data_IF_209408478389
#
_entry.id   IF_209408478389
#
_cell.length_a   1.000
_cell.length_b   1.000
_cell.length_c   1.000
_cell.angle_alpha   90.00
_cell.angle_beta   90.00
_cell.angle_gamma   90.00
#
_symmetry.space_group_name_H-M   'P 1'
#
loop_
_entity.id
_entity.type
_entity.pdbx_description
1 polymer ?
#
# COMPACT_ATOMS: atom_id res chain seq x y z
N UNK A 1 0.49 27.57 2.73
CA UNK A 1 0.82 26.52 2.10
C UNK A 1 -0.07 25.24 1.99
N UNK A 2 -0.62 25.35 2.71
CA UNK A 2 -1.29 23.52 3.44
C UNK A 2 -2.59 22.67 2.77
N UNK A 3 -3.23 24.18 2.20
CA UNK A 3 -4.52 23.59 1.20
C UNK A 3 -4.26 22.74 -0.29
N UNK A 4 -2.73 22.57 -0.59
CA UNK A 4 -2.39 21.98 -1.79
C UNK A 4 -1.66 20.62 -1.41
N UNK A 5 -0.99 20.98 -0.23
CA UNK A 5 0.04 19.96 0.46
C UNK A 5 -1.58 18.57 1.13
N UNK A 6 -2.05 19.12 2.12
CA UNK A 6 -3.35 18.02 2.16
C UNK A 6 -4.67 17.47 1.18
N UNK A 7 -4.80 18.57 -0.17
CA UNK A 7 -5.52 17.34 -0.98
C UNK A 7 -4.66 16.57 -1.49
N UNK A 8 -3.46 16.90 -1.94
CA UNK A 8 -2.02 15.75 -2.17
C UNK A 8 -2.06 14.33 -1.50
N UNK A 9 -2.29 14.34 -0.02
CA UNK A 9 -2.09 13.43 0.73
C UNK A 9 -3.35 12.35 0.55
N UNK A 10 -4.68 13.03 0.70
CA UNK A 10 -5.72 12.53 0.34
C UNK A 10 -5.88 12.16 -0.59
N UNK A 11 -5.29 11.96 -1.65
CA UNK A 11 -5.30 11.43 -3.41
C UNK A 11 -4.38 10.62 -2.72
N UNK A 12 -3.33 10.37 -1.98
CA UNK A 12 -2.41 9.13 -1.81
C UNK A 12 -2.84 8.28 -1.28
N UNK A 13 -3.67 8.28 -0.29
CA UNK A 13 -4.08 7.59 0.51
C UNK A 13 -5.23 7.02 0.02
N UNK A 14 -5.99 7.63 -0.83
CA UNK A 14 -7.40 7.56 -1.70
C UNK A 14 -6.79 6.36 -2.20
N UNK A 15 -5.61 6.11 -3.01
CA UNK A 15 -4.85 5.53 -4.50
C UNK A 15 -4.53 4.36 -3.66
N UNK A 16 -4.25 4.30 -2.39
CA UNK A 16 -3.56 3.29 -1.45
C UNK A 16 -4.59 2.67 -0.98
N UNK A 17 -6.18 2.87 -0.87
CA UNK A 17 -7.04 2.45 -0.23
C UNK A 17 -7.63 1.66 -2.00
N UNK A 18 -7.75 2.39 -2.77
CA UNK A 18 -7.85 1.59 -3.81
C UNK A 18 -7.45 0.76 -4.73
N UNK A 19 -6.25 0.57 -4.15
CA UNK A 19 -5.33 -0.90 -4.53
C UNK A 19 -5.33 -2.20 -3.45
N UNK A 20 -5.78 -1.52 -2.62
CA UNK A 20 -6.60 -2.61 -1.52
C UNK A 20 -8.14 -3.27 -1.92
N UNK A 21 -8.63 -2.49 -2.28
CA UNK A 21 -9.91 -2.78 -2.78
C UNK A 21 -10.04 -3.93 -3.89
N UNK A 22 -9.02 -3.41 -5.11
CA UNK A 22 -8.46 -3.58 -6.14
C UNK A 22 -8.03 -5.06 -5.87
N UNK A 23 -6.78 -5.38 -4.59
CA UNK A 23 -6.58 -6.76 -4.60
C UNK A 23 -7.87 -7.55 -4.00
N UNK A 24 -8.49 -7.72 -3.00
CA UNK A 24 -10.07 -7.57 -2.76
C UNK A 24 -10.98 -7.91 -3.86
N UNK A 25 -11.01 -7.50 -4.45
CA UNK A 25 -12.04 -7.56 -6.06
C UNK A 25 -11.68 -8.42 -7.13
N UNK A 26 -10.48 -8.52 -7.25
CA UNK A 26 -9.48 -9.48 -7.91
C UNK A 26 -9.99 -10.69 -7.05
N UNK A 27 -9.42 -10.98 -5.95
CA UNK A 27 -9.77 -12.23 -5.58
C UNK A 27 -10.94 -12.60 -5.12
N UNK A 28 -12.28 -11.76 -5.31
CA UNK A 28 -13.40 -12.00 -5.34
C UNK A 28 -14.18 -12.63 -6.95
N UNK A 29 -13.44 -11.89 -7.63
CA UNK A 29 -13.84 -12.21 -9.00
C UNK A 29 -12.91 -13.14 -9.62
N UNK A 30 -11.96 -13.79 -9.08
CA UNK A 30 -11.23 -15.27 -9.09
C UNK A 30 -12.50 -16.59 -8.76
N UNK A 31 -12.73 -16.40 -7.53
CA UNK A 31 -13.48 -17.00 -6.32
C UNK A 31 -14.86 -17.36 -7.31
N UNK A 32 -15.54 -15.93 -7.84
CA UNK A 32 -16.69 -16.00 -8.59
C UNK A 32 -16.35 -16.82 -9.72
N UNK A 33 -15.32 -16.95 -10.46
CA UNK A 33 -14.77 -17.23 -11.83
C UNK A 33 -15.13 -18.77 -11.67
N UNK A 34 -14.64 -18.84 -10.68
CA UNK A 34 -14.04 -20.38 -9.85
C UNK A 34 -15.30 -21.42 -9.24
N UNK A 35 -16.46 -20.79 -9.05
CA UNK A 35 -17.66 -21.11 -8.51
C UNK A 35 -17.67 -21.07 -7.17
N UNK A 36 -16.66 -20.35 -6.14
CA UNK A 36 -16.68 -20.15 -5.02
C UNK A 36 -15.96 -21.10 -4.17
N UNK A 37 -15.38 -21.50 -5.12
CA UNK A 37 -14.03 -22.61 -4.05
C UNK A 37 -12.68 -22.09 -4.05
N UNK A 38 -12.28 -21.13 -4.59
CA UNK A 38 -11.20 -20.33 -4.24
C UNK A 38 -10.41 -20.16 -3.23
N UNK A 39 -11.49 -19.57 -2.33
CA UNK A 39 -11.03 -18.99 -0.82
C UNK A 39 -10.57 -20.30 0.00
N UNK A 40 -11.28 -21.66 -0.37
CA UNK A 40 -11.24 -22.39 0.42
C UNK A 40 -10.15 -23.47 -0.26
N UNK A 41 -9.79 -23.03 -1.25
CA UNK A 41 -8.88 -24.28 -1.79
C UNK A 41 -7.25 -24.11 -1.90
N UNK A 42 -6.87 -22.32 -1.25
CA UNK A 42 -5.53 -22.33 -0.59
C UNK A 42 -5.40 -22.59 0.65
N UNK A 43 -6.51 -22.54 1.73
CA UNK A 43 -6.51 -23.26 3.63
C UNK A 43 -6.79 -24.53 3.23
N UNK A 44 -7.36 -25.06 2.31
CA UNK A 44 -6.76 -26.94 1.81
C UNK A 44 -5.75 -27.58 1.68
N UNK A 45 -5.56 -26.61 1.20
CA UNK A 45 -3.83 -26.73 0.08
C UNK A 45 -2.78 -26.94 1.68
N UNK A 46 -3.22 -25.93 2.35
CA UNK A 46 -2.03 -25.49 3.31
C UNK A 46 -2.41 -26.83 4.35
N UNK A 47 -3.64 -27.24 4.81
CA UNK A 47 -3.69 -28.10 5.84
C UNK A 47 -3.58 -29.66 5.10
N UNK A 48 -3.36 -30.18 3.63
CA UNK A 48 -3.69 -31.64 3.35
C UNK A 48 -2.06 -31.04 2.93
N UNK A 49 -1.54 -30.59 3.07
CA UNK A 49 0.18 -30.59 2.08
C UNK A 49 1.03 -31.52 2.70
N UNK A 50 0.70 -33.17 3.50
CA UNK A 50 1.27 -33.73 3.69
C UNK A 50 0.65 -35.07 2.66
N UNK A 51 -0.52 -35.45 2.45
CA UNK A 51 -0.89 -36.19 2.36
C UNK A 51 -0.83 -36.63 0.50
N UNK A 52 -0.58 -37.91 0.15
CA UNK A 52 -0.92 -37.78 -1.62
C UNK A 52 -1.61 -37.11 -2.42
N UNK A 53 -1.19 -36.58 -3.51
CA UNK A 53 -2.46 -35.70 -4.02
C UNK A 53 -3.89 -36.55 -5.16
N UNK A 54 -3.51 -38.18 -4.66
CA UNK A 54 -4.38 -39.21 -5.22
C UNK A 54 -5.30 -39.02 -4.55
N UNK A 55 -5.06 -39.00 -3.01
CA UNK A 55 -6.60 -39.17 -2.01
C UNK A 55 -7.02 -37.93 -2.09
N UNK A 56 -6.67 -36.70 -2.24
CA UNK A 56 -7.39 -35.57 -1.86
C UNK A 56 -8.62 -35.04 -2.99
N UNK A 57 -9.86 -35.44 -2.31
CA UNK A 57 -10.72 -34.93 -3.02
C UNK A 57 -11.41 -33.32 -3.21
N UNK A 58 -10.43 -32.83 -4.07
CA UNK A 58 -10.55 -31.38 -4.11
C UNK A 58 -11.91 -31.02 -4.85
N UNK A 59 -12.86 -29.69 -4.67
CA UNK A 59 -13.26 -29.35 -5.57
C UNK A 59 -13.08 -28.73 -6.67
N UNK A 60 -11.86 -28.56 -7.15
CA UNK A 60 -11.19 -27.83 -8.44
C UNK A 60 -11.30 -28.87 -9.30
N UNK A 61 -11.23 -30.25 -8.56
CA UNK A 61 -10.91 -31.45 -9.74
C UNK A 61 -12.17 -31.79 -10.85
N UNK A 62 -13.35 -30.85 -10.08
CA UNK A 62 -14.34 -31.12 -10.72
C UNK A 62 -14.57 -29.51 -11.41
N UNK A 63 -14.17 -28.65 -11.15
CA UNK A 63 -13.86 -27.51 -11.98
C UNK A 63 -13.06 -27.61 -13.13
N UNK A 64 -11.63 -27.95 -12.94
CA UNK A 64 -10.54 -28.41 -13.53
C UNK A 64 -10.34 -30.06 -14.20
N UNK A 65 -11.12 -30.82 -14.49
CA UNK A 65 -10.55 -32.12 -14.74
C UNK A 65 -9.58 -32.87 -15.68
N UNK A 66 -8.42 -33.29 -15.01
CA UNK A 66 -7.11 -33.73 -15.72
C UNK A 66 -7.11 -34.54 -16.46
N UNK A 67 -8.56 -35.31 -16.65
CA UNK A 67 -8.71 -36.59 -17.40
C UNK A 67 -10.07 -36.21 -17.70
N UNK A 68 -10.41 -36.69 -19.20
CA UNK A 68 -11.53 -37.13 -19.83
C UNK A 68 -12.26 -38.49 -20.36
N UNK A 69 -13.44 -38.99 -20.86
CA UNK A 69 -13.55 -39.64 -21.28
C UNK A 69 -13.87 -39.23 -22.77
N UNK A 70 -12.79 -39.62 -24.05
CA UNK A 70 -13.49 -39.05 -25.06
C UNK A 70 -13.70 -40.15 -26.33
N UNK A 71 -14.68 -39.94 -26.72
CA UNK A 71 -15.79 -41.12 -27.56
C UNK A 71 -15.24 -40.99 -28.91
N UNK A 72 -14.89 -42.08 -29.55
CA UNK A 72 -14.08 -42.27 -31.24
C UNK A 72 -15.34 -43.03 -31.60
N UNK A 73 -15.68 -42.53 -32.63
CA UNK A 73 -16.51 -42.99 -34.02
C UNK A 73 -15.65 -43.76 -34.59
N UNK A 74 -15.48 -45.35 -34.81
CA UNK A 74 -14.58 -45.53 -35.36
C UNK A 74 -15.76 -46.52 -36.62
N UNK A 75 -15.27 -46.78 -38.26
CA UNK A 75 -16.01 -47.40 -38.62
C UNK A 75 -15.53 -49.20 -38.79
N UNK A 76 -16.36 -49.75 -38.33
CA UNK A 76 -15.60 -51.46 -38.59
C UNK A 76 -15.55 -51.71 -39.91
N UNK A 77 -14.90 -52.86 -40.28
CA UNK A 77 -14.90 -53.63 -41.62
C UNK A 77 -16.50 -54.09 -41.97
N UNK A 78 -18.02 -54.01 -41.23
CA UNK A 78 -18.73 -54.51 -41.78
C UNK A 78 -19.25 -52.63 -41.86
N UNK A 79 -18.98 -51.74 -42.33
CA UNK A 79 -19.99 -50.62 -41.80
C UNK A 79 -20.43 -49.86 -40.79
N UNK A 80 -20.51 -50.95 -39.90
CA UNK A 80 -21.06 -50.37 -38.46
C UNK A 80 -20.37 -49.63 -38.00
N UNK A 81 -20.81 -48.41 -37.59
CA UNK A 81 -20.39 -47.22 -36.28
C UNK A 81 -20.38 -48.02 -34.92
N UNK A 82 -18.76 -48.03 -34.71
CA UNK A 82 -18.73 -48.83 -33.40
C UNK A 82 -17.95 -48.07 -32.36
N UNK A 83 -18.21 -47.34 -31.23
CA UNK A 83 -17.82 -46.45 -30.35
C UNK A 83 -16.72 -47.15 -28.91
N UNK A 84 -15.72 -46.58 -29.27
CA UNK A 84 -14.17 -46.90 -28.52
C UNK A 84 -14.41 -45.69 -27.61
N UNK A 85 -13.93 -46.15 -26.54
CA UNK A 85 -13.88 -44.94 -24.98
C UNK A 85 -12.16 -44.98 -25.06
N UNK A 86 -11.85 -43.62 -25.10
CA UNK A 86 -10.41 -43.90 -24.55
C UNK A 86 -10.55 -42.23 -23.15
N UNK A 87 -9.23 -42.69 -22.58
CA UNK A 87 -9.07 -41.51 -21.64
C UNK A 87 -7.84 -40.74 -22.22
N UNK A 88 -8.71 -39.28 -22.24
CA UNK A 88 -7.84 -38.29 -22.57
C UNK A 88 -7.10 -37.39 -21.79
N UNK A 89 -6.31 -36.85 -21.60
CA UNK A 89 -5.61 -36.04 -20.69
C UNK A 89 -5.73 -34.65 -21.12
N UNK A 90 -5.92 -33.52 -20.03
CA UNK A 90 -6.11 -31.99 -20.55
C UNK A 90 -4.53 -31.56 -20.14
N UNK A 91 -3.36 -31.36 -20.42
CA UNK A 91 -2.76 -30.61 -19.93
C UNK A 91 -3.20 -29.12 -19.21
N UNK A 92 -3.46 -28.43 -20.15
CA UNK A 92 -4.47 -26.62 -19.82
C UNK A 92 -4.78 -26.81 -19.17
N UNK A 93 -5.25 -27.79 -18.08
CA UNK A 93 -5.63 -28.01 -16.79
C UNK A 93 -4.93 -28.37 -15.27
N UNK A 94 -3.66 -28.75 -15.76
CA UNK A 94 -3.04 -29.34 -14.64
C UNK A 94 -2.14 -28.10 -14.62
N UNK A 95 -1.86 -27.32 -15.85
CA UNK A 95 -1.02 -25.94 -15.51
C UNK A 95 -1.83 -24.92 -14.67
N UNK A 96 -3.52 -24.75 -15.18
CA UNK A 96 -4.23 -23.80 -14.32
C UNK A 96 -4.33 -24.18 -12.80
N UNK A 97 -4.22 -25.56 -12.50
CA UNK A 97 -4.53 -26.08 -11.25
C UNK A 97 -2.66 -25.31 -10.54
N UNK A 98 -1.93 -25.55 -10.88
CA UNK A 98 -0.60 -25.24 -10.40
C UNK A 98 -0.51 -23.49 -10.27
N UNK A 99 -1.02 -22.96 -11.38
CA UNK A 99 -0.80 -21.56 -11.27
C UNK A 99 -1.46 -20.50 -10.25
N UNK A 100 -3.12 -21.52 -10.29
CA UNK A 100 -3.93 -20.50 -9.41
C UNK A 100 -3.53 -20.95 -7.61
N UNK A 101 -2.95 -22.39 -7.44
CA UNK A 101 -1.70 -22.19 -6.31
C UNK A 101 -1.69 -21.17 -5.94
N UNK A 102 -0.24 -21.07 -7.02
CA UNK A 102 0.45 -19.94 -6.80
C UNK A 102 -0.46 -18.73 -6.20
N UNK A 103 -0.83 -17.92 -7.46
CA UNK A 103 -1.70 -16.90 -7.35
C UNK A 103 -2.57 -16.75 -6.39
N UNK A 104 -3.09 -17.91 -5.37
CA UNK A 104 -3.67 -17.23 -4.28
C UNK A 104 -2.97 -17.10 -3.17
N UNK A 105 -1.74 -17.75 -2.83
CA UNK A 105 -0.77 -17.65 -2.28
C UNK A 105 0.11 -16.29 -2.36
N UNK A 106 0.06 -15.73 -3.61
CA UNK A 106 0.59 -14.26 -4.01
C UNK A 106 -0.25 -13.28 -3.63
N UNK A 107 -1.52 -13.58 -3.90
CA UNK A 107 -2.68 -12.41 -3.58
C UNK A 107 -2.93 -12.06 -2.31
N UNK A 108 -3.15 -13.48 -1.41
CA UNK A 108 -2.77 -13.64 0.04
C UNK A 108 -1.60 -12.88 0.52
N UNK A 109 -0.64 -12.75 0.32
CA UNK A 109 0.59 -12.22 0.91
C UNK A 109 0.54 -10.65 0.14
N UNK A 110 0.20 -10.12 -0.76
CA UNK A 110 -0.10 -9.05 -1.05
C UNK A 110 -1.32 -8.11 -0.59
N UNK A 111 -2.14 -8.97 -0.04
CA UNK A 111 -3.23 -8.36 0.86
C UNK A 111 -2.58 -8.20 2.29
N UNK A 112 -2.16 -8.54 2.60
CA UNK A 112 -2.19 -8.76 3.64
C UNK A 112 -0.68 -8.01 4.34
N UNK A 113 0.11 -7.81 3.39
CA UNK A 113 0.95 -6.40 3.25
C UNK A 113 0.69 -5.39 3.17
N UNK A 114 -0.38 -5.05 2.01
CA UNK A 114 -0.45 -3.57 2.03
C UNK A 114 -1.98 -3.23 3.26
N UNK A 115 -2.60 -4.64 3.70
CA UNK A 115 -3.22 -4.29 4.96
C UNK A 115 -2.53 -3.46 6.10
N UNK A 116 -1.29 -4.69 6.56
CA UNK A 116 -0.76 -3.82 7.21
C UNK A 116 0.15 -2.40 7.32
N UNK A 117 0.35 -2.26 5.73
CA UNK A 117 0.93 -1.26 5.26
C UNK A 117 -0.06 0.29 5.67
N UNK A 118 -1.13 0.12 5.17
CA UNK A 118 -2.62 0.76 5.48
C UNK A 118 -2.92 1.05 6.82
N UNK A 119 -3.12 0.28 7.65
CA UNK A 119 -3.57 0.06 9.43
C UNK A 119 -2.14 0.92 9.61
N UNK A 120 -0.97 0.35 9.29
CA UNK A 120 0.47 0.95 9.92
C UNK A 120 0.12 2.97 9.90
N UNK A 121 -0.15 3.05 8.85
CA UNK A 121 -0.36 4.71 7.74
C UNK A 121 -1.53 5.32 8.84
N UNK A 122 -2.83 4.15 8.69
CA UNK A 122 -4.03 4.73 9.59
C UNK A 122 -3.76 5.41 11.04
N UNK A 123 -2.69 4.41 11.64
CA UNK A 123 -2.17 4.64 12.94
C UNK A 123 -1.22 5.51 13.29
N UNK A 124 -0.19 5.84 12.34
CA UNK A 124 0.08 7.35 12.23
C UNK A 124 -0.35 8.91 11.91
N UNK A 125 -1.48 8.59 11.22
CA UNK A 125 -2.26 9.99 11.50
C UNK A 125 -3.13 9.99 12.29
N UNK A 126 -4.08 8.62 13.66
CA UNK A 126 -4.41 8.90 14.72
C UNK A 126 -3.93 9.60 15.50
N UNK A 127 -2.32 9.33 16.02
CA UNK A 127 -2.02 8.95 17.17
C UNK A 127 -1.21 10.29 16.59
N UNK A 128 -1.22 11.28 16.28
CA UNK A 128 -0.02 12.42 16.15
C UNK A 128 0.99 12.46 17.35
N UNK A 129 1.21 12.06 18.63
CA UNK A 129 1.99 11.69 19.23
C UNK A 129 3.33 11.07 19.20
N UNK A 130 3.11 9.92 17.55
CA UNK A 130 4.11 9.19 17.50
C UNK A 130 4.75 9.73 16.04
N UNK A 131 4.44 10.78 15.68
CA UNK A 131 4.68 11.26 14.79
C UNK A 131 6.25 11.57 14.67
N UNK A 132 6.54 12.12 15.86
CA UNK A 132 7.99 12.88 15.45
C UNK A 132 8.86 11.84 16.26
N UNK A 133 8.31 11.17 17.18
CA UNK A 133 9.05 9.39 17.40
C UNK A 133 9.48 8.93 16.18
N UNK A 134 8.62 8.23 15.46
CA UNK A 134 8.94 7.32 13.98
C UNK A 134 9.91 8.31 13.60
N UNK A 135 9.58 10.10 12.60
CA UNK A 135 10.55 10.35 12.20
C UNK A 135 12.32 10.50 12.54
N UNK A 136 12.27 10.35 14.02
CA UNK A 136 13.50 10.32 14.22
C UNK A 136 13.96 9.20 14.66
N UNK A 137 13.17 7.94 14.81
CA UNK A 137 13.78 6.47 14.85
C UNK A 137 14.11 6.54 13.57
N UNK A 138 13.90 7.21 11.88
CA UNK A 138 14.65 6.74 10.75
C UNK A 138 15.72 7.74 11.07
N UNK A 139 15.65 8.94 11.05
CA UNK A 139 16.64 10.34 10.73
C UNK A 139 17.31 10.52 12.47
N UNK A 140 17.84 9.59 12.87
CA UNK A 140 18.73 9.96 14.56
C UNK A 140 20.00 11.10 14.37
N UNK A 141 20.05 11.18 12.96
CA UNK A 141 21.00 12.53 12.81
C UNK A 141 20.50 13.93 13.50
N UNK A 142 18.90 13.99 13.35
CA UNK A 142 18.38 15.30 13.25
C UNK A 142 17.57 14.82 15.06
N UNK A 143 17.69 16.41 15.81
CA UNK A 143 17.43 16.21 17.18
C UNK A 143 15.66 15.98 17.13
N UNK A 144 15.25 15.39 18.37
CA UNK A 144 13.65 15.19 18.25
C UNK A 144 13.34 16.46 18.60
N UNK A 145 13.41 17.76 19.22
CA UNK A 145 13.30 18.86 19.26
C UNK A 145 12.97 19.60 18.04
N UNK A 146 13.33 19.10 17.09
CA UNK A 146 13.27 20.22 15.66
C UNK A 146 12.27 19.39 14.89
N UNK A 147 11.80 18.24 15.35
CA UNK A 147 10.53 17.84 14.51
C UNK A 147 9.46 17.81 15.37
N UNK A 148 9.34 18.02 16.67
CA UNK A 148 8.19 18.43 17.48
C UNK A 148 7.78 19.54 17.13
N UNK A 149 9.02 20.89 17.04
CA UNK A 149 8.82 21.89 16.77
C UNK A 149 8.09 22.61 15.38
N UNK A 150 9.11 21.46 14.57
CA UNK A 150 8.04 21.56 12.86
C UNK A 150 6.80 20.74 13.28
N UNK A 151 6.18 19.96 13.74
CA UNK A 151 5.20 18.66 13.68
C UNK A 151 3.88 19.85 13.78
N UNK A 152 4.08 20.86 15.55
CA UNK A 152 3.45 22.22 15.92
C UNK A 152 3.12 22.33 14.98
N UNK A 153 4.18 23.44 14.25
CA UNK A 153 4.07 24.73 13.64
C UNK A 153 3.09 24.57 11.92
N UNK A 154 3.11 22.94 11.64
CA UNK A 154 2.96 22.62 10.27
C UNK A 154 1.70 21.51 9.99
N UNK A 155 1.17 21.71 9.06
CA UNK A 155 0.09 21.39 8.47
C UNK A 155 0.34 19.65 8.07
N UNK A 156 -0.77 18.62 8.73
CA UNK A 156 -0.27 17.19 8.49
C UNK A 156 0.04 16.77 6.78
N UNK A 157 -0.15 17.54 5.50
CA UNK A 157 0.26 17.46 4.48
C UNK A 157 1.85 17.80 4.35
N UNK A 158 2.47 18.43 4.88
CA UNK A 158 3.42 18.67 4.96
C UNK A 158 4.24 17.83 5.78
N UNK A 159 4.41 17.55 7.04
CA UNK A 159 4.91 16.49 7.79
C UNK A 159 4.64 14.90 7.13
N UNK A 160 3.68 14.79 6.19
CA UNK A 160 3.88 13.32 5.32
C UNK A 160 4.56 13.46 4.28
N UNK A 161 4.76 14.62 3.68
CA UNK A 161 5.42 14.60 2.18
C UNK A 161 7.26 14.77 2.97
N UNK A 162 7.10 15.48 4.37
CA UNK A 162 8.68 15.03 5.33
C UNK A 162 9.04 13.64 5.60
N UNK A 163 8.01 13.34 5.90
CA UNK A 163 8.11 11.58 6.22
C UNK A 163 8.58 10.73 5.08
N UNK A 164 7.76 10.98 4.15
CA UNK A 164 7.97 10.40 2.62
C UNK A 164 9.32 10.59 2.38
N UNK A 165 9.77 11.59 2.14
CA UNK A 165 10.87 11.95 2.03
C UNK A 165 12.06 11.89 2.70
N UNK A 166 12.22 11.79 4.46
CA UNK A 166 12.95 11.38 4.96
C UNK A 166 13.33 9.46 4.73
N UNK A 167 12.58 8.70 4.13
CA UNK A 167 12.95 7.55 3.40
C UNK A 167 13.50 7.36 2.61
N UNK A 168 13.60 8.11 1.42
CA UNK A 168 14.29 8.08 0.42
C UNK A 168 15.58 9.18 0.12
N UNK A 169 15.99 9.51 1.17
CA UNK A 169 17.12 10.95 1.34
C UNK A 169 18.03 10.43 2.35
N UNK A 170 19.21 10.25 2.33
CA UNK A 170 20.58 10.16 3.14
C UNK A 170 20.43 10.92 4.41
N UNK A 171 20.29 10.15 5.82
CA UNK A 171 20.03 10.81 6.90
C UNK A 171 20.85 12.40 7.48
N UNK A 172 22.34 12.15 6.68
CA UNK A 172 22.76 13.43 6.67
C UNK A 172 22.37 14.76 6.28
N UNK A 173 21.80 14.06 5.00
CA UNK A 173 21.03 15.43 3.27
C UNK A 173 19.72 15.82 4.07
N UNK A 174 18.66 14.98 4.61
CA UNK A 174 17.88 15.50 5.71
C UNK A 174 17.92 16.20 6.71
N UNK A 175 19.29 16.27 7.22
CA UNK A 175 19.15 16.95 8.41
C UNK A 175 19.36 18.45 8.20
N UNK A 176 19.95 18.28 6.99
CA UNK A 176 20.37 20.33 6.75
C UNK A 176 19.25 20.90 5.85
N UNK A 177 18.89 19.38 5.03
CA UNK A 177 16.95 20.49 4.88
C UNK A 177 16.21 20.54 5.70
N UNK A 178 16.03 19.72 6.89
CA UNK A 178 15.31 20.06 8.22
C UNK A 178 15.91 21.44 9.07
N UNK A 179 17.15 21.63 9.10
CA UNK A 179 17.61 22.91 9.89
C UNK A 179 17.65 23.79 8.86
N UNK A 180 17.55 23.97 7.61
CA UNK A 180 17.08 25.48 6.74
C UNK A 180 15.57 25.41 6.97
N UNK A 181 14.67 24.54 6.82
CA UNK A 181 13.21 24.69 6.55
C UNK A 181 12.88 25.14 8.13
N UNK A 182 13.45 24.34 9.09
CA UNK A 182 13.21 24.65 10.64
C UNK A 182 13.43 26.84 10.74
N UNK A 183 14.99 27.01 10.26
CA UNK A 183 15.08 28.86 10.42
C UNK A 183 14.06 29.49 9.74
N UNK A 184 13.12 29.07 7.95
CA UNK A 184 12.50 29.75 7.76
C UNK A 184 10.79 29.59 8.05
N UNK A 185 10.82 28.73 8.67
CA UNK A 185 9.24 28.41 9.29
C UNK A 185 9.43 29.56 10.27
N UNK A 186 10.39 29.64 11.49
CA UNK A 186 10.63 30.77 12.29
C UNK A 186 10.69 31.79 11.88
N UNK A 187 11.37 32.58 11.00
CA UNK A 187 11.54 33.99 9.93
C UNK A 187 10.23 34.23 9.62
N UNK A 188 9.68 33.38 9.03
CA UNK A 188 7.98 33.32 8.28
C UNK A 188 6.99 33.91 9.75
N UNK A 189 7.22 32.74 10.98
CA UNK A 189 5.77 33.19 12.19
C UNK A 189 6.58 34.56 12.85
N UNK A 190 8.00 35.02 12.42
CA UNK A 190 8.54 36.34 12.92
C UNK A 190 7.55 37.32 12.01
N UNK A 191 7.63 37.17 10.64
CA UNK A 191 7.81 38.16 9.73
C UNK A 191 5.66 38.32 9.88
N UNK A 192 4.95 37.21 10.48
CA UNK A 192 3.90 37.38 10.58
C UNK A 192 3.42 37.86 11.74
N UNK A 193 4.03 37.62 12.75
CA UNK A 193 3.83 38.75 14.15
C UNK A 193 3.93 39.86 13.96
N UNK A 194 4.85 40.47 12.78
CA UNK A 194 4.73 42.02 12.88
C UNK A 194 3.75 42.48 11.85
N UNK A 195 3.01 41.72 11.07
CA UNK A 195 1.66 42.16 9.77
C UNK A 195 0.69 41.76 10.73
N UNK A 196 0.46 40.92 11.74
CA UNK A 196 -0.86 40.88 12.93
C UNK A 196 -1.29 41.86 13.62
N UNK A 197 -0.32 42.82 14.26
CA UNK A 197 -0.66 44.07 14.91
C UNK A 197 -1.05 45.13 14.27
N UNK A 198 -2.85 45.00 14.21
CA UNK A 198 -2.74 46.42 13.32
C UNK A 198 -2.42 47.72 14.45
N UNK A 199 -1.32 48.46 13.59
CA UNK A 199 -0.92 49.71 14.04
C UNK A 199 -2.21 50.80 14.14
N UNK A 200 -2.69 50.53 15.44
CA UNK A 200 -3.84 51.62 15.84
C UNK A 200 -2.67 52.98 16.14
N UNK A 201 -2.35 53.84 15.41
CA UNK A 201 -1.23 54.90 14.78
C UNK A 201 -1.35 56.02 16.41
N UNK A 202 -0.75 56.49 16.20
CA UNK A 202 -0.54 57.89 16.90
C UNK A 202 1.34 58.23 17.81
N UNK A 203 1.67 59.31 17.32
CA UNK A 203 2.62 60.27 17.89
C UNK A 203 4.00 59.69 18.19
N UNK A 204 3.93 60.83 17.37
CA UNK A 204 5.65 61.71 17.16
C UNK A 204 6.71 61.08 18.31
N UNK A 205 8.38 61.22 17.87
CA UNK A 205 9.17 61.87 18.79
C UNK A 205 10.69 61.23 18.65
N UNK A 206 11.15 61.81 17.52
CA UNK A 206 12.02 62.86 17.31
C UNK A 206 13.41 62.99 18.11
N UNK A 207 14.59 62.01 17.82
CA UNK A 207 16.09 62.79 18.12
C UNK A 207 17.10 62.02 17.31
N UNK A 208 17.93 62.50 16.35
CA UNK A 208 19.00 62.68 16.48
C UNK A 208 20.14 61.83 16.74
N UNK A 209 20.96 61.44 15.69
CA UNK A 209 22.42 61.49 16.45
C UNK A 209 23.02 60.64 15.73
N UNK A 210 24.16 61.39 14.96
CA UNK A 210 24.81 60.67 13.44
C UNK A 210 26.04 60.78 14.30
N UNK A 211 27.03 59.74 13.73
CA UNK A 211 28.19 59.96 13.84
C UNK A 211 29.26 59.11 14.82
N UNK A 212 30.50 58.55 14.03
CA UNK A 212 31.61 57.81 14.43
C UNK A 212 32.15 58.49 15.86
N UNK A 213 33.01 57.86 16.05
CA UNK A 213 34.32 57.51 16.44
C UNK A 213 34.33 56.26 17.26
#
# INVERSE_FOLDING_TARGET
MGCTTLTYVFKYWFCELLSLVNIIGQLFLVDRFLGGEFMKYGIKVLEFSDRDQEERVDPMIFVFPRMTKCHFHIFGPSGTIERRDSLCLLPLNMLNEKTFIFIWFWYVILATLLSFLVLYRLILLAMPGLRPRIMYQHNRAVPIEVFQAFTNKTSIGDWWILYILSKNIDPMVYRDIMTRLAKEVETSASNNAYLGNPVGGGGKEGLHASSAV
#
